data_IF_564288313185
#
_entry.id   IF_564288313185
#
_cell.length_a   1.000
_cell.length_b   1.000
_cell.length_c   1.000
_cell.angle_alpha   90.00
_cell.angle_beta   90.00
_cell.angle_gamma   90.00
#
_symmetry.space_group_name_H-M   'P 1'
#
loop_
_entity.id
_entity.type
_entity.pdbx_description
1 polymer ?
#
# COMPACT_ATOMS: atom_id res chain seq x y z
N UNK A 1 -7.03 -4.34 -15.20
CA UNK A 1 -6.65 -5.06 -13.81
C UNK A 1 -6.92 -4.03 -12.92
N UNK A 2 -7.48 -3.91 -11.98
CA UNK A 2 -7.10 -3.66 -10.30
C UNK A 2 -5.64 -4.20 -9.91
N UNK A 3 -4.97 -3.65 -9.50
CA UNK A 3 -3.59 -3.91 -8.71
C UNK A 3 -3.67 -3.41 -7.49
N UNK A 4 -3.14 -3.90 -6.36
CA UNK A 4 -2.93 -3.89 -5.09
C UNK A 4 -1.40 -2.44 -4.72
N UNK A 5 -1.83 -1.49 -3.77
CA UNK A 5 -0.76 -0.69 -3.16
C UNK A 5 -0.76 -0.92 -1.94
N UNK A 6 0.24 -0.12 -1.45
CA UNK A 6 0.68 0.35 -0.06
C UNK A 6 0.61 1.31 0.56
N UNK A 7 -0.36 1.66 1.58
CA UNK A 7 -0.19 3.07 2.18
C UNK A 7 -0.01 3.19 3.70
N UNK A 8 0.47 4.44 4.10
CA UNK A 8 0.47 4.68 5.41
C UNK A 8 -0.43 5.15 5.84
N UNK A 9 -1.20 4.29 7.28
CA UNK A 9 -2.29 5.38 7.86
C UNK A 9 -1.90 5.58 9.46
N UNK A 10 -2.75 6.48 10.00
CA UNK A 10 -1.97 6.86 11.29
C UNK A 10 -1.50 5.42 12.84
N UNK A 11 -2.22 4.25 11.75
CA UNK A 11 -2.20 2.65 12.70
C UNK A 11 -0.99 2.35 12.01
N UNK A 12 -0.37 2.27 11.17
CA UNK A 12 0.65 1.68 10.46
C UNK A 12 0.40 1.47 8.76
N UNK A 13 1.26 0.43 8.36
CA UNK A 13 0.97 0.47 7.20
C UNK A 13 -0.23 -0.36 6.52
N UNK A 14 -0.94 -0.53 6.03
CA UNK A 14 -2.12 -1.05 4.67
C UNK A 14 -2.26 -1.54 3.18
N UNK A 15 -2.54 -2.75 3.33
CA UNK A 15 -2.67 -2.67 1.35
C UNK A 15 -3.99 -2.28 1.02
N UNK A 16 -4.13 -1.84 0.14
CA UNK A 16 -4.96 -0.96 -0.78
C UNK A 16 -5.38 -1.61 -1.92
N UNK A 17 -6.46 -2.06 -2.56
CA UNK A 17 -6.80 -2.06 -3.96
C UNK A 17 -7.00 -0.69 -4.95
N UNK A 18 -6.10 -0.37 -5.90
CA UNK A 18 -6.49 0.63 -6.86
C UNK A 18 -7.03 0.06 -8.00
N UNK A 19 -7.90 0.91 -8.06
CA UNK A 19 -9.01 0.82 -9.51
C UNK A 19 -8.31 0.79 -10.77
N UNK A 20 -8.66 0.42 -11.42
CA UNK A 20 -7.60 0.85 -13.57
C UNK A 20 -8.64 1.92 -13.76
N UNK A 21 -7.17 3.55 -13.70
CA UNK A 21 -7.97 4.36 -13.76
C UNK A 21 -7.59 5.15 -12.79
N UNK A 22 -7.61 4.39 -11.73
CA UNK A 22 -7.29 5.21 -10.54
C UNK A 22 -5.44 5.83 -9.89
N UNK A 23 -5.24 6.54 -9.67
CA UNK A 23 -3.87 6.78 -9.65
C UNK A 23 -3.99 6.41 -7.86
N UNK A 24 -2.81 5.77 -7.93
CA UNK A 24 -2.35 5.07 -6.20
C UNK A 24 -2.79 6.55 -5.01
N UNK A 25 -1.86 7.45 -5.41
CA UNK A 25 -1.55 8.41 -4.53
C UNK A 25 -3.38 8.82 -4.43
N UNK A 26 -3.93 9.33 -5.53
CA UNK A 26 -5.31 10.00 -5.24
C UNK A 26 -5.84 8.77 -3.97
N UNK A 27 -5.95 7.41 -4.21
CA UNK A 27 -6.39 6.35 -3.65
C UNK A 27 -6.24 6.52 -2.16
N UNK A 28 -4.52 6.57 -2.14
CA UNK A 28 -4.29 6.87 -0.51
C UNK A 28 -4.75 7.95 0.30
N UNK A 29 -4.95 9.19 -0.70
CA UNK A 29 -5.63 10.49 -0.02
C UNK A 29 -6.92 10.03 0.31
N UNK A 30 -7.50 9.83 -0.17
CA UNK A 30 -9.14 8.97 -0.17
C UNK A 30 -9.15 8.27 1.26
N UNK A 31 -8.45 7.49 0.97
CA UNK A 31 -8.27 6.32 2.68
C UNK A 31 -7.33 7.41 3.67
N UNK A 32 -7.22 8.66 3.73
CA UNK A 32 -6.27 9.90 4.75
C UNK A 32 -5.55 9.03 4.76
N UNK A 33 -4.56 8.12 4.00
CA UNK A 33 -3.13 7.64 4.42
C UNK A 33 -2.57 8.31 3.41
N UNK A 34 -0.99 7.64 3.18
CA UNK A 34 -0.14 8.56 2.43
C UNK A 34 0.11 7.25 1.71
N UNK A 35 0.74 7.67 0.46
CA UNK A 35 1.11 6.34 -0.61
C UNK A 35 2.77 6.46 -0.33
N UNK A 36 2.76 5.21 0.03
CA UNK A 36 4.18 4.48 0.47
C UNK A 36 4.71 3.99 -0.49
N UNK A 37 3.98 2.24 -1.10
CA UNK A 37 4.08 1.90 -2.51
C UNK A 37 3.43 1.56 -3.32
N UNK A 38 3.77 2.37 -4.61
CA UNK A 38 2.14 1.89 -5.49
C UNK A 38 2.24 0.91 -6.12
N UNK A 39 2.91 -0.30 -5.89
CA UNK A 39 2.77 -1.40 -6.30
C UNK A 39 3.54 -1.44 -7.80
N UNK A 40 3.27 -2.12 -8.68
CA UNK A 40 2.24 -2.94 -8.79
C UNK A 40 2.31 -3.90 -8.62
N UNK A 41 1.03 -4.48 -7.23
CA UNK A 41 0.82 -6.24 -6.66
C UNK A 41 0.22 -6.60 -7.96
N UNK A 42 0.06 -8.11 -8.17
CA UNK A 42 -1.05 -8.38 -8.59
C UNK A 42 -2.16 -9.31 -7.59
N UNK A 43 -1.81 -9.13 -6.41
CA UNK A 43 -2.62 -9.87 -5.38
C UNK A 43 -2.52 -9.38 -3.92
N UNK A 44 -3.56 -9.32 -3.51
CA UNK A 44 -3.30 -9.05 -1.70
C UNK A 44 -2.29 -9.74 -0.77
N UNK A 45 -2.16 -10.87 -1.25
CA UNK A 45 -1.37 -11.64 -0.43
C UNK A 45 0.90 -11.53 -1.39
N UNK A 46 0.62 -10.59 -1.92
CA UNK A 46 1.72 -10.14 -2.43
C UNK A 46 2.74 -8.69 -1.97
N UNK A 47 1.34 -7.92 -2.06
CA UNK A 47 1.19 -6.85 -1.43
C UNK A 47 1.61 -6.84 -0.03
N UNK A 48 1.08 -7.54 0.50
CA UNK A 48 1.37 -8.17 2.28
C UNK A 48 2.90 -8.54 2.38
N UNK A 49 3.36 -9.36 2.13
CA UNK A 49 4.92 -9.80 1.97
C UNK A 49 5.16 -8.67 1.40
N UNK A 50 5.19 -7.85 1.17
CA UNK A 50 6.43 -6.72 0.72
C UNK A 50 5.79 -5.44 2.18
N UNK A 51 4.40 -5.76 2.87
CA UNK A 51 4.26 -4.72 3.81
C UNK A 51 5.13 -5.31 5.12
N UNK A 52 4.97 -6.95 5.16
CA UNK A 52 5.36 -7.21 6.11
C UNK A 52 7.59 -7.04 5.91
N UNK A 53 7.86 -6.70 4.92
CA UNK A 53 9.21 -6.76 4.86
C UNK A 53 9.45 -5.14 4.80
N UNK A 54 8.57 -3.99 4.80
CA UNK A 54 8.57 -2.40 5.11
C UNK A 54 8.33 -2.47 6.80
N UNK A 55 7.66 -3.36 7.28
CA UNK A 55 7.28 -3.35 9.03
C UNK A 55 8.52 -3.28 10.02
N UNK A 56 8.97 -4.65 9.22
CA UNK A 56 10.08 -5.15 9.89
C UNK A 56 11.89 -4.41 9.16
N UNK A 57 11.14 -3.66 8.38
CA UNK A 57 12.43 -2.27 8.19
C UNK A 57 12.40 -0.99 9.30
N UNK A 58 11.19 -0.93 9.36
CA UNK A 58 10.87 0.23 10.43
C UNK A 58 11.42 -0.05 12.03
N UNK A 59 10.77 -1.04 12.16
CA UNK A 59 11.00 -1.74 14.00
C UNK A 59 12.82 -2.04 13.64
N UNK A 60 13.53 -1.61 13.38
CA UNK A 60 14.93 -1.53 13.45
C UNK A 60 15.93 0.04 13.34
N UNK A 61 15.07 0.60 13.72
CA UNK A 61 15.83 2.16 13.89
C UNK A 61 16.24 2.26 15.21
#
# INVERSE_FOLDING_TARGET
MPFFAIIELDDGFEVMEVLPGQSPEDAAVIAGGVLVDPGPYSSYDEATEALDQLEVFDERD
#
